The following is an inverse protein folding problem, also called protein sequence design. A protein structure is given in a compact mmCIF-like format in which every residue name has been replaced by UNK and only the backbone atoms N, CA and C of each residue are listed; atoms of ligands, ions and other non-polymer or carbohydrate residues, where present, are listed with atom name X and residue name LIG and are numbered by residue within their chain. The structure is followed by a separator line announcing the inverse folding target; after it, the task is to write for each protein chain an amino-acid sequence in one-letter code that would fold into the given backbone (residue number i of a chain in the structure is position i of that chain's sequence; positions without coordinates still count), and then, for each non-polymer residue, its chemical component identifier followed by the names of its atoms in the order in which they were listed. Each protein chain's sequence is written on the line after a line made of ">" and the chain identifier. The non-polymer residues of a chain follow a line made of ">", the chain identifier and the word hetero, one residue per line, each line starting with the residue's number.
data_IF_177264852954
#
_entry.id   IF_177264852954
#
_cell.length_a   1.000
_cell.length_b   1.000
_cell.length_c   1.000
_cell.angle_alpha   90.00
_cell.angle_beta   90.00
_cell.angle_gamma   90.00
#
_symmetry.space_group_name_H-M   'P 1'
#
loop_
_entity.id
_entity.type
_entity.pdbx_description
1 polymer ?
#
# COMPACT_ATOMS: atom_id res chain seq x y z
N UNK A 1 21.38 -25.40 -5.76
CA UNK A 1 20.90 -23.75 -5.22
C UNK A 1 19.24 -23.86 -5.51
N UNK A 2 19.02 -23.80 -4.39
CA UNK A 2 17.29 -23.81 -4.05
C UNK A 2 16.57 -22.34 -4.82
N UNK A 3 16.00 -22.72 -5.69
CA UNK A 3 15.02 -21.55 -6.77
C UNK A 3 14.71 -20.58 -5.46
N UNK A 4 14.92 -19.67 -5.55
CA UNK A 4 14.36 -18.33 -4.88
C UNK A 4 12.83 -18.48 -4.83
N UNK A 5 12.33 -18.61 -3.59
CA UNK A 5 10.71 -18.61 -3.30
C UNK A 5 10.43 -17.42 -3.56
N UNK A 6 8.87 -17.43 -4.22
CA UNK A 6 8.25 -15.99 -4.92
C UNK A 6 7.75 -15.96 -3.59
N UNK A 7 8.03 -14.39 -3.69
CA UNK A 7 7.36 -13.78 -2.50
C UNK A 7 5.75 -14.09 -2.43
N UNK A 8 5.58 -13.75 -0.79
CA UNK A 8 4.17 -14.52 -0.52
C UNK A 8 3.77 -13.08 -0.21
N UNK A 9 2.29 -12.88 -0.18
CA UNK A 9 1.76 -11.37 0.16
C UNK A 9 0.57 -11.83 1.38
N UNK A 10 0.70 -10.77 2.58
CA UNK A 10 0.02 -11.06 3.33
C UNK A 10 -0.35 -9.89 4.04
N UNK A 11 -1.59 -10.04 4.83
CA UNK A 11 -1.84 -8.98 5.66
C UNK A 11 -1.24 -8.86 6.97
N UNK A 12 -0.96 -7.31 7.27
CA UNK A 12 -0.30 -7.25 8.38
C UNK A 12 -1.27 -6.50 9.80
N UNK A 13 -0.50 -7.55 10.80
CA UNK A 13 -2.16 -7.49 12.20
C UNK A 13 -1.16 -6.44 13.08
N UNK A 14 -1.40 -6.27 14.18
CA UNK A 14 -1.10 -5.86 15.57
C UNK A 14 0.21 -6.36 15.81
N UNK A 15 0.43 -7.71 15.66
CA UNK A 15 1.75 -8.25 16.40
C UNK A 15 2.32 -8.34 15.07
N UNK A 16 2.75 -7.74 14.23
CA UNK A 16 3.57 -7.78 12.68
C UNK A 16 4.12 -6.61 12.71
N UNK A 17 4.63 -5.90 13.75
CA UNK A 17 5.60 -4.25 14.36
C UNK A 17 6.36 -4.49 13.13
N UNK A 18 7.44 -5.43 13.33
CA UNK A 18 8.48 -5.28 12.72
C UNK A 18 8.40 -5.55 11.33
N UNK A 19 7.42 -6.27 10.81
CA UNK A 19 7.41 -6.44 9.56
C UNK A 19 6.58 -5.07 9.04
N UNK A 20 5.61 -4.50 9.69
CA UNK A 20 5.54 -2.98 9.30
C UNK A 20 6.62 -1.62 8.98
N UNK A 21 7.62 -1.71 10.04
CA UNK A 21 8.89 -1.34 9.90
C UNK A 21 9.61 -1.45 8.35
N UNK A 22 9.49 -2.45 8.23
CA UNK A 22 10.01 -3.97 6.96
C UNK A 22 9.65 -2.86 5.74
N UNK A 23 8.12 -2.69 6.05
CA UNK A 23 7.22 -2.09 5.15
C UNK A 23 7.92 -1.01 4.70
N UNK A 24 7.71 0.42 5.64
CA UNK A 24 8.16 1.83 5.82
C UNK A 24 9.81 1.80 5.25
N UNK A 25 10.41 0.82 5.51
CA UNK A 25 11.84 0.94 5.14
C UNK A 25 11.50 0.85 3.58
N UNK A 26 10.82 -0.04 2.86
CA UNK A 26 10.53 -0.41 1.37
C UNK A 26 9.95 1.08 0.75
N UNK A 27 9.26 1.64 1.53
CA UNK A 27 8.70 2.87 1.45
C UNK A 27 9.53 4.08 0.92
N UNK A 28 10.68 4.01 1.83
CA UNK A 28 11.62 5.21 1.92
C UNK A 28 12.53 4.80 0.84
N UNK A 29 12.77 3.24 0.74
CA UNK A 29 14.13 3.33 -0.49
C UNK A 29 13.16 3.61 -1.89
N UNK A 30 12.13 3.21 -2.06
CA UNK A 30 11.40 3.69 -3.30
C UNK A 30 11.04 4.95 -3.68
N UNK A 31 10.29 5.53 -2.66
CA UNK A 31 10.10 6.74 -2.84
C UNK A 31 11.29 7.93 -2.69
N UNK A 32 12.58 7.42 -2.28
CA UNK A 32 13.32 8.43 -1.87
C UNK A 32 13.60 9.52 -0.88
N UNK A 33 12.75 9.08 0.13
CA UNK A 33 11.53 9.71 0.86
C UNK A 33 12.03 9.57 2.56
N UNK A 34 13.57 9.53 2.89
CA UNK A 34 14.06 8.91 4.42
C UNK A 34 13.22 9.73 5.31
N UNK A 35 13.05 11.38 5.32
CA UNK A 35 12.45 12.08 6.26
C UNK A 35 11.16 11.74 6.21
N UNK A 36 10.07 11.50 5.20
CA UNK A 36 8.83 11.56 5.80
C UNK A 36 9.00 9.73 6.25
N UNK A 37 9.83 8.92 5.65
CA UNK A 37 9.11 7.22 6.19
C UNK A 37 10.37 6.81 7.02
N UNK A 38 11.26 7.51 7.66
CA UNK A 38 12.37 7.48 8.37
C UNK A 38 12.59 8.38 10.12
N UNK A 39 12.87 9.30 9.97
CA UNK A 39 12.73 10.76 10.42
C UNK A 39 12.14 10.69 11.99
N UNK A 40 10.66 10.38 11.82
CA UNK A 40 9.60 10.54 12.45
C UNK A 40 8.75 9.29 12.36
N UNK A 41 9.37 7.83 12.49
CA UNK A 41 8.89 6.69 12.27
C UNK A 41 7.62 6.63 13.38
N UNK A 42 6.61 5.96 13.16
CA UNK A 42 5.53 5.75 14.55
C UNK A 42 6.36 4.86 15.41
N UNK A 43 6.04 4.83 17.06
CA UNK A 43 5.99 4.08 17.76
C UNK A 43 5.31 2.73 17.67
N UNK A 44 5.61 1.93 18.53
CA UNK A 44 4.87 0.42 18.24
C UNK A 44 3.30 0.96 18.94
N UNK A 45 3.26 1.67 19.20
CA UNK A 45 1.26 1.99 19.80
C UNK A 45 0.54 2.32 19.10
N UNK A 46 1.07 3.46 18.16
CA UNK A 46 0.38 3.70 16.97
C UNK A 46 0.55 2.59 16.03
N UNK A 47 1.55 2.19 15.95
CA UNK A 47 1.18 1.11 14.53
C UNK A 47 0.42 -0.06 15.05
N UNK A 48 0.51 -0.51 16.21
CA UNK A 48 -0.86 -1.27 16.73
C UNK A 48 -2.03 -0.86 16.75
N UNK A 49 -2.44 0.57 17.07
CA UNK A 49 -3.92 1.02 16.77
C UNK A 49 -4.29 1.17 15.14
N UNK A 50 -3.08 1.30 14.53
CA UNK A 50 -3.56 1.83 13.05
C UNK A 50 -3.94 -0.18 12.38
N UNK A 51 -2.82 -1.08 12.64
CA UNK A 51 -2.91 -1.98 12.07
C UNK A 51 -4.28 -3.17 12.52
N UNK A 52 -5.04 -2.89 13.81
CA UNK A 52 -5.89 -3.23 14.36
C UNK A 52 -6.90 -2.47 14.03
N UNK A 53 -7.08 -1.46 13.27
CA UNK A 53 -8.34 -0.22 12.29
C UNK A 53 -8.91 -1.29 11.88
N UNK A 54 -10.50 -0.95 11.64
CA UNK A 54 -11.36 -1.74 10.79
C UNK A 54 -10.84 -1.11 9.49
N UNK A 55 -10.50 -0.01 9.12
CA UNK A 55 -10.80 1.03 7.90
C UNK A 55 -9.00 1.10 7.82
N UNK A 56 -8.07 0.39 8.29
CA UNK A 56 -6.74 0.63 7.49
C UNK A 56 -6.19 -0.57 7.51
N UNK A 57 -5.35 -0.95 5.91
CA UNK A 57 -5.20 -2.44 5.20
C UNK A 57 -3.54 -1.98 5.00
N UNK A 58 -2.80 -2.76 5.67
CA UNK A 58 -1.41 -2.71 5.35
C UNK A 58 -0.90 -3.99 4.33
N UNK A 59 -0.51 -4.52 3.58
CA UNK A 59 -0.12 -5.94 2.90
C UNK A 59 1.57 -5.48 2.96
N UNK A 60 1.87 -6.92 2.79
CA UNK A 60 3.52 -6.77 2.60
C UNK A 60 3.65 -8.12 1.88
N UNK A 61 4.54 -7.97 0.47
CA UNK A 61 5.42 -9.41 0.13
C UNK A 61 5.90 -9.68 0.92
N UNK A 62 6.64 -10.89 1.36
CA UNK A 62 7.69 -11.35 2.31
C UNK A 62 8.33 -12.82 1.57
N UNK A 63 9.61 -12.29 1.43
CA UNK A 63 10.40 -13.52 1.25
C UNK A 63 11.39 -14.00 2.07
N UNK A 64 11.26 -14.98 2.56
CA UNK A 64 12.32 -15.41 4.34
C UNK A 64 11.60 -14.55 4.77
N UNK A 65 12.34 -13.70 5.59
CA UNK A 65 11.95 -12.67 6.92
C UNK A 65 11.94 -11.78 6.17
N UNK A 66 12.02 -11.73 5.12
CA UNK A 66 12.72 -10.26 4.58
C UNK A 66 10.68 -9.31 3.77
N UNK A 67 10.89 -8.25 4.26
CA UNK A 67 9.54 -7.49 3.46
C UNK A 67 10.19 -7.00 1.98
N UNK A 68 9.53 -6.99 1.14
CA UNK A 68 10.05 -6.76 -0.49
C UNK A 68 9.20 -6.00 -1.06
N UNK A 69 7.99 -5.87 -0.72
CA UNK A 69 7.44 -4.55 -1.63
C UNK A 69 6.13 -4.75 -0.32
N UNK A 70 5.52 -3.70 -0.57
CA UNK A 70 3.72 -3.67 -0.04
C UNK A 70 2.82 -2.48 -0.24
N UNK A 71 1.90 -2.25 0.42
CA UNK A 71 0.83 -1.36 0.09
C UNK A 71 0.09 -0.85 1.84
N UNK A 72 -0.20 0.38 1.95
CA UNK A 72 -1.22 0.84 2.71
C UNK A 72 -2.33 1.37 1.95
N UNK A 73 -3.49 1.00 2.63
CA UNK A 73 -4.85 1.47 1.88
C UNK A 73 -5.79 1.89 3.28
N UNK A 74 -6.72 2.35 2.69
CA UNK A 74 -7.76 3.30 3.41
C UNK A 74 -9.27 2.45 2.74
N UNK A 75 -10.31 2.11 4.02
CA UNK A 75 -11.15 1.66 3.49
C UNK A 75 -11.99 2.58 4.11
N UNK A 76 -12.74 3.18 2.52
CA UNK A 76 -13.37 4.60 2.65
C UNK A 76 -15.42 4.02 2.86
N UNK A 77 -16.07 4.54 4.01
CA UNK A 77 -17.42 3.97 3.81
C UNK A 77 -18.03 4.99 3.38
N UNK A 78 -19.07 4.68 2.33
CA UNK A 78 -19.80 6.15 1.84
C UNK A 78 -21.14 6.66 2.27
N UNK A 79 -21.65 7.63 2.18
CA UNK A 79 -22.61 8.17 2.77
C UNK A 79 -23.81 8.05 1.31
N UNK A 80 -23.59 7.81 0.64
CA UNK A 80 -24.92 8.05 -0.99
C UNK A 80 -25.24 6.70 -0.71
N UNK A 81 -24.10 5.67 -0.22
CA UNK A 81 -24.88 4.44 -0.33
C UNK A 81 -24.42 3.36 0.56
N UNK A 82 -24.31 2.22 0.78
CA UNK A 82 -24.12 1.06 2.15
C UNK A 82 -22.87 0.09 1.41
N UNK A 83 -22.09 0.85 0.94
CA UNK A 83 -20.97 0.89 0.54
C UNK A 83 -19.76 1.08 0.86
N UNK A 84 -18.23 0.60 0.62
CA UNK A 84 -17.13 1.46 0.18
C UNK A 84 -16.29 0.88 -0.47
N UNK A 85 -15.71 2.14 -0.30
CA UNK A 85 -14.50 2.09 -1.18
C UNK A 85 -12.97 1.84 -1.10
N UNK A 86 -11.58 1.20 -1.23
CA UNK A 86 -10.37 1.00 -0.90
C UNK A 86 -9.32 1.63 -1.66
N UNK A 87 -8.65 2.58 -1.20
CA UNK A 87 -8.09 3.75 -1.75
C UNK A 87 -6.59 3.35 -1.35
N UNK A 88 -5.78 3.24 -2.08
CA UNK A 88 -4.44 2.46 -2.11
C UNK A 88 -3.40 3.83 -2.03
N UNK A 89 -3.07 4.57 -0.71
CA UNK A 89 -2.34 5.29 -0.41
C UNK A 89 -1.03 5.13 -0.80
N UNK A 90 -0.36 4.10 -0.46
CA UNK A 90 0.85 3.67 -0.80
C UNK A 90 1.19 2.38 -1.41
N UNK A 91 1.92 2.51 -2.77
CA UNK A 91 2.63 0.72 -3.02
C UNK A 91 4.03 0.90 -3.09
N UNK A 92 4.80 0.32 -2.93
CA UNK A 92 5.97 0.24 -3.53
C UNK A 92 6.91 -1.05 -3.55
N UNK A 93 7.29 -1.52 -4.39
CA UNK A 93 8.27 -3.15 -4.19
C UNK A 93 10.30 -2.53 -4.23
N UNK A 94 10.77 -3.21 -3.74
CA UNK A 94 12.43 -2.95 -3.58
C UNK A 94 13.21 -3.09 -5.11
N UNK A 95 13.96 -2.51 -5.33
CA UNK A 95 14.27 -2.50 -7.28
C UNK A 95 14.86 -3.94 -7.57
N UNK A 96 15.44 -4.49 -6.24
CA UNK A 96 15.66 -6.42 -6.99
C UNK A 96 14.20 -6.89 -6.89
N UNK A 97 13.24 -6.36 -6.79
CA UNK A 97 11.99 -7.38 -6.89
C UNK A 97 10.87 -6.84 -7.74
N UNK A 98 11.60 -5.68 -8.43
CA UNK A 98 10.68 -5.04 -9.86
C UNK A 98 10.82 -6.09 -11.00
N UNK A 99 9.44 -6.45 -11.41
CA UNK A 99 9.15 -6.59 -12.48
C UNK A 99 8.83 -8.32 -12.43
N UNK A 100 9.03 -8.63 -11.41
CA UNK A 100 8.53 -10.36 -11.39
C UNK A 100 6.84 -10.36 -10.40
N UNK A 101 6.26 -9.13 -10.95
CA UNK A 101 4.81 -9.25 -10.61
C UNK A 101 4.28 -9.09 -9.12
N UNK A 102 5.17 -8.60 -8.30
CA UNK A 102 4.76 -8.71 -7.10
C UNK A 102 3.64 -7.34 -6.68
N UNK A 103 4.17 -6.49 -7.42
CA UNK A 103 3.00 -4.98 -7.02
C UNK A 103 1.12 -5.82 -7.94
N UNK A 104 1.66 -6.78 -8.92
CA UNK A 104 0.14 -7.02 -9.12
C UNK A 104 -0.22 -8.07 -8.14
N UNK A 105 0.59 -8.56 -7.76
CA UNK A 105 0.22 -9.77 -6.85
C UNK A 105 -0.34 -9.11 -5.16
N UNK A 106 0.17 -8.07 -4.56
CA UNK A 106 -0.08 -7.39 -3.74
C UNK A 106 -1.57 -6.30 -3.72
N UNK A 107 -1.73 -5.76 -5.10
CA UNK A 107 -3.25 -5.17 -6.21
C UNK A 107 -4.59 -6.08 -5.84
N UNK A 108 -4.12 -7.97 -6.50
CA UNK A 108 -4.63 -8.54 -6.41
C UNK A 108 -5.24 -9.35 -5.11
N UNK A 109 -4.50 -9.31 -4.36
CA UNK A 109 -4.59 -9.68 -2.66
C UNK A 109 -5.85 -8.57 -2.13
N UNK A 110 -5.79 -7.10 -2.42
CA UNK A 110 -5.98 -6.18 -1.93
C UNK A 110 -7.77 -6.18 -2.57
N UNK A 111 -7.91 -6.54 -4.02
CA UNK A 111 -9.28 -6.71 -4.60
C UNK A 111 -9.66 -7.49 -3.85
N UNK A 112 -8.90 -8.85 -3.97
CA UNK A 112 -9.77 -10.18 -3.09
C UNK A 112 -10.26 -9.67 -1.56
N UNK A 113 -9.78 -9.32 -0.66
CA UNK A 113 -10.24 -8.41 0.59
C UNK A 113 -11.53 -7.16 0.23
N UNK A 114 -11.04 -7.02 -0.55
CA UNK A 114 -12.22 -5.78 -0.91
C UNK A 114 -13.25 -6.51 -1.26
N UNK A 115 -13.76 -7.56 -2.21
CA UNK A 115 -14.90 -7.95 -2.55
C UNK A 115 -15.08 -8.64 -0.82
N UNK A 116 -14.52 -9.46 -0.04
CA UNK A 116 -14.92 -9.66 1.22
C UNK A 116 -15.50 -8.15 2.26
N UNK A 117 -15.20 -7.23 2.22
CA UNK A 117 -15.50 -6.22 2.69
C UNK A 117 -16.97 -5.73 2.28
N UNK A 118 -16.89 -5.74 0.54
CA UNK A 118 -18.40 -5.31 -0.15
C UNK A 118 -17.87 -3.84 -0.69
N UNK A 119 -16.78 -4.11 -0.81
CA UNK A 119 -16.27 -2.69 -1.82
C UNK A 119 -16.15 -2.67 -2.88
N UNK A 120 -16.52 -1.70 -3.49
CA UNK A 120 -17.27 -1.38 -5.13
C UNK A 120 -15.88 -1.15 -5.82
N UNK A 121 -15.27 -0.37 -5.43
CA UNK A 121 -13.77 -0.23 -5.94
C UNK A 121 -12.96 -0.26 -5.53
N UNK A 122 -11.21 -0.58 -6.21
CA UNK A 122 -10.12 -0.22 -5.33
C UNK A 122 -9.46 0.66 -6.49
N UNK A 123 -9.33 1.91 -5.91
CA UNK A 123 -8.61 3.49 -6.80
C UNK A 123 -7.23 3.45 -6.08
N UNK A 124 -6.26 3.66 -7.01
CA UNK A 124 -5.01 4.46 -6.64
C UNK A 124 -4.74 5.81 -7.43
N UNK A 125 -3.79 6.48 -6.75
CA UNK A 125 -3.66 7.91 -7.75
C UNK A 125 -1.77 7.81 -7.68
N UNK A 126 -1.69 8.31 -9.66
CA UNK A 126 -0.49 7.92 -9.65
C UNK A 126 0.23 9.76 -10.19
N UNK A 127 1.18 9.76 -9.58
CA UNK A 127 1.92 11.22 -10.05
C UNK A 127 2.30 11.82 -11.56
N UNK A 128 2.12 12.36 -12.25
CA UNK A 128 2.39 12.46 -14.09
C UNK A 128 4.18 12.68 -13.21
N UNK A 129 4.35 11.39 -14.65
CA UNK A 129 5.97 11.04 -14.75
C UNK A 129 6.50 10.11 -14.35
N UNK A 130 5.24 9.62 -13.29
CA UNK A 130 5.86 7.96 -12.75
C UNK A 130 5.15 7.16 -13.81
N UNK A 131 5.97 6.98 -14.48
CA UNK A 131 6.10 6.13 -15.60
C UNK A 131 5.50 4.48 -15.60
N UNK A 132 6.46 3.98 -14.55
CA UNK A 132 5.89 2.32 -14.19
C UNK A 132 4.88 2.22 -13.28
N UNK A 133 4.29 3.29 -12.70
CA UNK A 133 2.79 3.20 -11.73
C UNK A 133 2.23 3.58 -13.18
N UNK A 134 1.76 4.40 -13.28
CA UNK A 134 1.27 4.64 -14.56
C UNK A 134 0.78 3.25 -15.97
N UNK A 135 1.82 2.44 -16.29
CA UNK A 135 1.91 1.62 -16.97
C UNK A 135 0.82 0.20 -16.45
N UNK A 136 1.59 -0.10 -15.05
CA UNK A 136 1.01 -0.74 -14.36
C UNK A 136 -0.52 -0.70 -13.91
N UNK A 137 -0.74 0.28 -13.43
CA UNK A 137 -2.71 0.74 -13.20
C UNK A 137 -3.47 0.84 -14.22
N UNK A 138 -2.65 0.97 -15.86
CA UNK A 138 -3.32 1.59 -16.88
C UNK A 138 -4.01 -0.54 -17.28
N UNK A 139 -2.82 -1.08 -16.76
CA UNK A 139 -3.06 -2.43 -17.39
C UNK A 139 -4.16 -2.93 -16.84
N UNK A 140 -4.38 -2.22 -15.40
CA UNK A 140 -5.27 -3.50 -14.13
C UNK A 140 -6.25 -2.49 -14.02
N UNK A 141 -6.41 -1.22 -14.74
CA UNK A 141 -7.83 -0.30 -14.32
C UNK A 141 -8.40 0.69 -15.29
N UNK A 142 -8.88 1.69 -14.93
CA UNK A 142 -9.65 2.51 -15.88
C UNK A 142 -9.24 3.85 -15.71
N UNK A 143 -8.52 5.36 -16.40
CA UNK A 143 -7.66 5.93 -15.72
C UNK A 143 -9.09 7.11 -15.08
N UNK A 144 -8.90 7.76 -14.34
CA UNK A 144 -9.80 9.24 -14.28
C UNK A 144 -8.63 10.16 -14.44
N UNK A 145 -8.98 11.30 -14.61
CA UNK A 145 -7.99 12.59 -14.53
C UNK A 145 -8.70 13.68 -13.53
N UNK A 146 -7.90 13.37 -12.79
CA UNK A 146 -8.36 14.47 -11.27
C UNK A 146 -7.34 15.53 -10.74
N UNK A 147 -7.55 16.68 -10.46
CA UNK A 147 -6.55 17.03 -9.87
C UNK A 147 -6.90 16.87 -8.35
N UNK A 148 -5.48 16.71 -7.51
CA UNK A 148 -5.15 17.03 -5.95
C UNK A 148 -5.06 18.26 -5.97
N UNK A 149 -5.52 18.94 -4.85
CA UNK A 149 -5.23 19.82 -3.88
C UNK A 149 -5.21 19.92 -2.39
N UNK A 150 -4.00 20.09 -1.81
CA UNK A 150 -3.71 20.19 -0.62
C UNK A 150 -4.27 21.59 -0.15
N UNK A 151 -4.96 21.21 1.10
CA UNK A 151 -5.78 22.08 2.26
C UNK A 151 -4.82 22.01 3.42
N UNK A 152 -4.27 22.86 3.50
CA UNK A 152 -3.31 23.19 4.93
C UNK A 152 -4.40 23.25 6.30
N UNK A 153 -3.65 22.29 7.28
CA UNK A 153 -4.63 22.61 8.62
C UNK A 153 -4.73 23.92 9.17
N UNK A 154 -3.20 24.11 8.88
CA UNK A 154 -3.30 25.37 9.56
C UNK A 154 -2.88 26.49 8.33
N UNK A 155 -3.47 27.30 8.11
CA UNK A 155 -3.54 28.19 6.58
C UNK A 155 -2.54 29.48 7.79
N UNK A 156 -1.38 29.90 6.68
CA UNK A 156 -0.60 30.54 7.06
C UNK A 156 -1.28 31.86 7.10
#
# INVERSE_FOLDING_TARGET
>A
MRPATRPTTIQLTPSDIERAHGLLDVFSEAFEDPDTYERARPGPDYLRRLLGSDTFIALAAVQGDQVVGGLAAYELHKIEQARSEIYIYDLAVRASHRRLGVATALIRHLQALARQRGAWVVYVQADHGDDPAVALYTKLGVRENVMHFDLPVDPA
#
